data_IF_741532695092
#
_entry.id   IF_741532695092
#
_cell.length_a   1.000
_cell.length_b   1.000
_cell.length_c   1.000
_cell.angle_alpha   90.00
_cell.angle_beta   90.00
_cell.angle_gamma   90.00
#
_symmetry.space_group_name_H-M   'P 1'
#
loop_
_entity.id
_entity.type
_entity.pdbx_description
1 polymer ?
#
# COMPACT_ATOMS: atom_id res chain seq x y z
N UNK A 1 -0.59 30.49 25.36
CA UNK A 1 -2.07 29.77 24.84
C UNK A 1 -1.91 29.64 23.26
N UNK A 2 -2.36 31.09 22.68
CA UNK A 2 -2.84 30.67 21.45
C UNK A 2 -1.79 29.94 20.60
N UNK A 3 0.05 29.92 20.69
CA UNK A 3 0.33 29.23 20.68
C UNK A 3 0.50 28.22 20.10
N UNK A 4 0.11 27.23 21.10
CA UNK A 4 0.05 25.93 21.26
C UNK A 4 -1.36 25.60 20.96
N UNK A 5 -2.31 26.67 20.40
CA UNK A 5 -3.42 25.97 20.07
C UNK A 5 -3.29 25.78 18.61
N UNK A 6 -3.08 26.88 18.07
CA UNK A 6 -2.30 26.69 16.83
C UNK A 6 -1.05 25.65 16.57
N UNK A 7 -0.62 25.22 16.81
CA UNK A 7 0.32 23.57 16.73
C UNK A 7 -1.10 22.38 17.11
N UNK A 8 -1.97 22.44 17.84
CA UNK A 8 -2.81 21.49 18.22
C UNK A 8 -3.74 21.95 16.95
N UNK A 9 -4.06 23.12 16.30
CA UNK A 9 -5.13 23.06 15.28
C UNK A 9 -4.98 22.16 13.76
N UNK A 10 -3.17 22.93 13.80
CA UNK A 10 -2.38 22.15 12.75
C UNK A 10 -1.96 21.02 12.41
N UNK A 11 -1.98 20.08 13.72
CA UNK A 11 -1.87 18.91 13.81
C UNK A 11 -3.58 18.09 13.40
N UNK A 12 -3.98 18.73 13.98
CA UNK A 12 -5.54 18.19 13.71
C UNK A 12 -6.07 18.18 12.36
N UNK A 13 -5.95 19.33 11.56
CA UNK A 13 -6.02 19.42 10.40
C UNK A 13 -4.95 18.49 9.09
N UNK A 14 -3.83 18.77 9.96
CA UNK A 14 -2.69 17.49 9.25
C UNK A 14 -3.31 15.77 9.53
N UNK A 15 -3.57 16.00 10.30
CA UNK A 15 -4.46 14.04 10.54
C UNK A 15 -5.95 14.04 10.04
N UNK A 16 -6.21 15.07 9.33
CA UNK A 16 -7.70 14.90 8.49
C UNK A 16 -7.34 15.00 7.33
N UNK A 17 -6.10 15.58 6.35
CA UNK A 17 -5.83 15.02 5.40
C UNK A 17 -5.81 13.69 4.34
N UNK A 18 -6.90 13.76 3.76
CA UNK A 18 -6.96 12.74 3.11
C UNK A 18 -5.51 12.72 1.75
N UNK A 19 -4.75 11.06 1.65
CA UNK A 19 -3.71 11.09 1.49
C UNK A 19 -4.02 10.25 0.09
N UNK A 20 -4.60 9.16 0.27
CA UNK A 20 -5.42 8.38 -0.84
C UNK A 20 -6.39 8.18 -0.88
N UNK A 21 -7.12 8.25 -2.18
CA UNK A 21 -9.01 7.98 -2.29
C UNK A 21 -8.76 6.41 -2.03
N UNK A 22 -7.63 5.81 -2.69
CA UNK A 22 -8.60 4.26 -3.37
C UNK A 22 -6.73 3.70 -2.75
N UNK A 23 -6.43 3.04 -2.00
CA UNK A 23 -5.36 1.92 -2.13
C UNK A 23 -5.79 0.43 -2.37
N UNK A 24 -5.10 0.13 -3.17
CA UNK A 24 -5.88 -1.57 -3.70
C UNK A 24 -4.15 -2.43 -3.88
N UNK A 25 -4.59 -3.13 -3.16
CA UNK A 25 -3.47 -4.70 -2.41
C UNK A 25 -3.63 -5.71 -3.69
N UNK A 26 -2.55 -6.38 -3.71
CA UNK A 26 -2.50 -7.95 -4.75
C UNK A 26 -1.55 -8.74 -4.31
N UNK A 27 -1.96 -9.97 -4.31
CA UNK A 27 -0.75 -10.34 -4.51
C UNK A 27 -0.60 -11.57 -5.09
N UNK A 28 -0.21 -12.95 -6.20
CA UNK A 28 -0.72 -13.72 -6.71
C UNK A 28 0.32 -14.92 -5.95
N UNK A 29 -0.73 -16.24 -6.21
CA UNK A 29 -0.37 -17.47 -5.78
C UNK A 29 -0.40 -18.33 -7.16
N UNK A 30 0.76 -19.06 -7.49
CA UNK A 30 1.20 -19.92 -8.64
C UNK A 30 1.00 -21.14 -8.29
N UNK A 31 0.25 -21.92 -8.77
CA UNK A 31 0.58 -23.40 -8.87
C UNK A 31 1.79 -23.82 -9.37
N UNK A 32 1.97 -23.11 -10.36
CA UNK A 32 3.36 -23.64 -11.28
C UNK A 32 4.68 -23.42 -10.70
N UNK A 33 4.54 -23.01 -9.11
CA UNK A 33 5.75 -22.71 -8.17
C UNK A 33 5.63 -23.72 -7.04
N UNK A 34 4.37 -24.25 -6.95
CA UNK A 34 4.10 -25.14 -5.94
C UNK A 34 3.86 -24.18 -4.92
N UNK A 35 3.60 -22.74 -5.13
CA UNK A 35 3.28 -21.92 -3.74
C UNK A 35 1.80 -22.05 -2.91
N UNK A 36 2.04 -22.39 -1.09
CA UNK A 36 1.17 -22.49 -0.42
C UNK A 36 0.19 -21.48 -0.33
N UNK A 37 -0.92 -21.58 -1.16
CA UNK A 37 -2.28 -20.26 -1.41
C UNK A 37 -2.61 -20.28 0.16
N UNK A 38 -2.68 -21.02 0.88
CA UNK A 38 -3.10 -20.96 2.34
C UNK A 38 -2.09 -19.29 3.16
N UNK A 39 -0.93 -20.41 2.95
CA UNK A 39 0.05 -19.40 3.75
C UNK A 39 0.40 -17.81 2.78
N UNK A 40 -0.14 -18.09 1.76
CA UNK A 40 0.04 -16.37 1.55
C UNK A 40 -1.05 -15.59 1.55
N UNK A 41 -2.44 -16.40 1.53
CA UNK A 41 -3.48 -15.21 2.08
C UNK A 41 -3.02 -15.46 3.78
N UNK A 42 -2.29 -15.76 4.74
CA UNK A 42 -2.84 -15.62 5.79
C UNK A 42 -1.52 -14.24 6.13
N UNK A 43 -0.71 -14.27 5.43
CA UNK A 43 0.50 -13.53 5.30
C UNK A 43 0.11 -11.88 4.76
N UNK A 44 -0.62 -12.48 4.05
CA UNK A 44 -1.42 -11.52 2.73
C UNK A 44 -2.53 -10.59 4.00
N UNK A 45 -3.11 -10.96 4.91
CA UNK A 45 -4.12 -10.61 5.64
C UNK A 45 -3.24 -9.74 6.85
N UNK A 46 -2.11 -10.44 7.29
CA UNK A 46 -1.09 -9.92 8.12
C UNK A 46 -0.59 -7.96 7.69
N UNK A 47 -1.29 -8.12 6.92
CA UNK A 47 -0.19 -6.44 6.35
C UNK A 47 -1.50 -5.80 6.60
N UNK A 48 -2.89 -5.93 6.85
CA UNK A 48 -3.73 -4.97 7.62
C UNK A 48 -3.80 -5.03 8.90
N UNK A 49 -3.65 -3.91 9.17
CA UNK A 49 -3.34 -3.30 11.17
C UNK A 49 -4.90 -3.74 11.90
N UNK A 50 -6.07 -3.83 10.87
CA UNK A 50 -7.55 -4.31 11.30
C UNK A 50 -8.34 -5.51 10.23
N UNK A 51 -9.30 -6.36 11.06
CA UNK A 51 -9.72 -7.47 10.83
C UNK A 51 -10.65 -6.90 9.43
N UNK A 52 -10.60 -7.66 8.35
CA UNK A 52 -11.31 -7.11 6.96
C UNK A 52 -12.92 -7.81 7.29
N UNK A 53 -13.41 -9.01 7.86
CA UNK A 53 -14.16 -8.91 7.81
C UNK A 53 -15.29 -8.37 9.18
N UNK A 54 -14.49 -7.99 10.41
CA UNK A 54 -15.04 -6.79 11.14
C UNK A 54 -15.54 -5.54 10.48
N UNK A 55 -14.30 -5.00 9.57
CA UNK A 55 -14.57 -3.70 9.12
C UNK A 55 -15.39 -3.56 7.80
N UNK A 56 -15.73 -5.24 7.59
CA UNK A 56 -16.88 -4.90 6.49
C UNK A 56 -16.22 -4.76 4.96
N UNK A 57 -14.70 -4.89 4.73
CA UNK A 57 -13.67 -5.00 4.14
C UNK A 57 -13.60 -6.18 2.89
N UNK A 58 -13.94 -5.84 1.76
CA UNK A 58 -13.95 -7.15 0.77
C UNK A 58 -12.41 -7.75 0.39
N UNK A 59 -12.57 -9.21 0.49
CA UNK A 59 -11.09 -9.67 0.14
C UNK A 59 -11.57 -10.28 -0.52
N UNK A 60 -11.20 -10.06 -2.22
CA UNK A 60 -11.80 -10.31 -3.76
C UNK A 60 -10.54 -11.95 -4.16
N UNK A 61 -11.27 -12.86 -4.26
CA UNK A 61 -10.30 -14.70 -4.53
C UNK A 61 -10.78 -14.21 -6.22
N UNK A 62 -9.99 -14.27 -7.35
CA UNK A 62 -9.92 -14.52 -8.39
C UNK A 62 -9.02 -15.49 -8.88
N UNK A 63 -9.32 -16.68 -9.34
CA UNK A 63 -8.91 -17.63 -10.41
C UNK A 63 -8.22 -17.26 -11.77
N UNK A 64 -7.55 -17.44 -12.44
CA UNK A 64 -7.19 -17.76 -13.78
C UNK A 64 -6.63 -18.56 -14.03
N UNK A 65 -6.41 -19.07 -15.18
CA UNK A 65 -5.23 -19.62 -15.77
C UNK A 65 -4.43 -19.37 -16.63
N UNK A 66 -2.88 -19.46 -16.21
CA UNK A 66 -1.63 -19.04 -16.33
C UNK A 66 -1.58 -19.95 -18.26
N UNK A 67 -0.09 -19.25 -18.59
CA UNK A 67 -0.02 -20.15 -19.42
C UNK A 67 -0.09 -21.97 -18.74
N UNK A 68 0.06 -22.87 -19.92
CA UNK A 68 -0.12 -24.02 -19.67
C UNK A 68 -1.05 -24.72 -18.32
N UNK A 69 -2.15 -23.88 -18.48
CA UNK A 69 -3.32 -24.30 -17.40
C UNK A 69 -2.80 -24.32 -16.19
N UNK A 70 -2.14 -24.02 -16.13
CA UNK A 70 -1.80 -24.25 -14.33
C UNK A 70 -2.48 -22.79 -13.55
N UNK A 71 -3.26 -22.86 -12.61
CA UNK A 71 -3.95 -21.77 -11.46
C UNK A 71 -3.05 -21.09 -11.52
N UNK A 72 -3.60 -19.69 -11.33
CA UNK A 72 -3.19 -18.45 -10.71
C UNK A 72 -4.35 -17.99 -9.85
N UNK A 73 -4.19 -17.62 -8.91
CA UNK A 73 -5.05 -17.05 -7.55
C UNK A 73 -4.81 -15.98 -7.12
N UNK A 74 -5.57 -14.89 -7.53
CA UNK A 74 -4.84 -13.52 -7.00
C UNK A 74 -6.34 -12.84 -5.47
N UNK A 75 -5.38 -12.85 -4.72
CA UNK A 75 -5.82 -12.39 -3.59
C UNK A 75 -5.87 -10.38 -3.96
N UNK A 76 -6.92 -9.72 -3.60
CA UNK A 76 -7.30 -8.25 -3.86
C UNK A 76 -8.08 -7.65 -2.75
N UNK A 77 -7.54 -6.59 -2.18
CA UNK A 77 -8.19 -6.08 -1.61
C UNK A 77 -8.23 -4.32 -2.00
N UNK A 78 -9.29 -3.65 -2.02
CA UNK A 78 -9.42 -2.43 -2.22
C UNK A 78 -10.52 -0.95 -1.10
N UNK A 79 -9.35 -0.62 -0.27
CA UNK A 79 -9.26 0.49 0.52
C UNK A 79 -10.22 2.03 -0.26
N UNK A 80 -10.96 1.83 0.41
CA UNK A 80 -12.03 3.42 0.03
C UNK A 80 -12.50 4.57 0.97
N UNK A 81 -12.34 3.96 2.18
CA UNK A 81 -12.82 4.72 3.48
C UNK A 81 -11.56 5.37 4.06
N UNK A 82 -11.47 7.02 4.25
CA UNK A 82 -10.43 7.44 4.82
C UNK A 82 -9.26 6.66 6.52
N UNK A 83 -10.48 6.26 6.74
CA UNK A 83 -9.92 5.55 8.18
C UNK A 83 -9.20 4.13 7.66
N UNK A 84 -9.85 3.38 6.77
CA UNK A 84 -8.51 2.33 6.26
C UNK A 84 -7.31 2.64 5.65
N UNK A 85 -8.03 3.55 4.55
CA UNK A 85 -6.59 3.98 4.31
C UNK A 85 -5.04 4.53 5.03
N UNK A 86 -5.57 5.37 5.57
CA UNK A 86 -4.98 6.11 6.96
C UNK A 86 -4.14 4.98 7.54
N UNK A 87 -4.87 3.93 8.46
CA UNK A 87 -4.29 3.02 9.28
C UNK A 87 -3.42 2.27 8.48
N UNK A 88 -3.75 1.66 7.25
CA UNK A 88 -2.99 0.97 6.55
C UNK A 88 -1.50 1.80 5.98
N UNK A 89 -1.66 2.95 5.48
CA UNK A 89 -0.21 3.47 5.66
C UNK A 89 0.23 3.80 6.67
N UNK A 90 -0.40 4.42 7.55
CA UNK A 90 0.48 4.36 8.70
C UNK A 90 1.31 3.08 9.13
N UNK A 91 0.88 1.66 9.09
CA UNK A 91 1.37 0.22 9.41
C UNK A 91 2.52 0.17 8.40
N UNK A 92 1.83 0.13 7.42
CA UNK A 92 2.87 0.35 6.09
C UNK A 92 4.30 1.13 6.18
N UNK A 93 4.00 2.12 6.60
CA UNK A 93 5.37 3.19 6.83
C UNK A 93 6.35 2.38 7.74
N UNK A 94 5.39 2.16 8.67
CA UNK A 94 6.31 2.01 9.83
C UNK A 94 7.05 0.37 10.06
N UNK A 95 6.99 -0.32 9.02
CA UNK A 95 6.98 -1.36 8.88
C UNK A 95 8.02 -1.91 7.31
N UNK A 96 8.12 -1.03 6.68
CA UNK A 96 9.02 -0.72 5.76
C UNK A 96 10.32 0.30 6.52
N UNK A 97 10.54 0.65 7.00
CA UNK A 97 11.69 1.31 7.96
C UNK A 97 11.96 2.81 6.97
N UNK A 98 13.00 3.11 7.40
CA UNK A 98 13.73 4.54 7.39
C UNK A 98 14.68 4.41 5.95
N UNK A 99 14.91 3.68 5.76
CA UNK A 99 16.19 3.51 4.41
C UNK A 99 15.39 3.30 3.30
N UNK A 100 14.15 2.59 3.49
CA UNK A 100 13.45 1.84 2.29
C UNK A 100 12.46 3.03 1.89
N UNK A 101 11.94 3.90 3.14
CA UNK A 101 11.16 5.16 2.74
C UNK A 101 12.25 6.04 2.15
N UNK A 102 13.42 6.49 2.56
CA UNK A 102 14.32 7.21 1.45
C UNK A 102 14.22 6.72 -0.30
N UNK A 103 14.51 5.60 -0.15
CA UNK A 103 14.45 5.02 -1.90
C UNK A 103 12.91 5.31 -2.25
N UNK A 104 12.04 5.09 -1.58
CA UNK A 104 10.97 4.82 -2.50
C UNK A 104 10.58 6.72 -2.84
N UNK A 105 10.85 7.71 -1.95
CA UNK A 105 10.92 9.06 -2.09
C UNK A 105 12.30 9.34 -3.16
N UNK A 106 13.06 8.71 -3.13
CA UNK A 106 13.69 9.18 -4.57
C UNK A 106 13.88 8.63 -5.55
N UNK A 107 12.75 7.67 -5.84
CA UNK A 107 11.81 6.85 -6.91
C UNK A 107 10.55 7.36 -7.31
N UNK A 108 10.19 8.92 -6.48
CA UNK A 108 9.05 9.00 -6.19
C UNK A 108 8.52 9.18 -7.61
N UNK A 109 9.09 10.13 -8.47
CA UNK A 109 8.80 10.45 -10.26
C UNK A 109 8.41 9.32 -10.69
N UNK A 110 9.50 8.24 -10.56
CA UNK A 110 9.11 7.02 -11.45
C UNK A 110 8.37 5.90 -11.08
N UNK A 111 7.21 6.09 -9.67
CA UNK A 111 6.57 5.24 -8.98
C UNK A 111 5.05 5.86 -9.08
N UNK A 112 5.22 7.35 -9.90
CA UNK A 112 3.66 7.94 -10.09
C UNK A 112 3.62 8.21 -11.36
N UNK A 113 2.17 7.45 -11.63
CA UNK A 113 1.52 7.35 -13.12
C UNK A 113 1.06 9.17 -13.45
N UNK A 114 0.61 8.95 -14.86
CA UNK A 114 -0.01 10.40 -15.12
C UNK A 114 -1.53 10.74 -15.11
N UNK A 115 -2.12 9.37 -13.98
CA UNK A 115 -3.09 9.20 -13.76
C UNK A 115 -3.22 9.46 -12.03
N UNK A 116 -2.23 9.95 -11.45
CA UNK A 116 -1.68 9.88 -10.17
C UNK A 116 -1.77 8.42 -9.34
N UNK A 117 -1.87 7.73 -10.00
CA UNK A 117 -1.40 6.57 -9.08
C UNK A 117 -0.34 6.19 -8.80
N UNK A 118 0.44 5.99 -7.48
CA UNK A 118 1.77 5.48 -6.75
C UNK A 118 1.62 4.40 -6.86
N UNK A 119 2.76 3.56 -7.11
CA UNK A 119 3.00 2.08 -7.05
C UNK A 119 4.04 1.45 -6.37
N UNK A 120 4.26 0.65 -5.41
CA UNK A 120 4.87 -0.02 -5.02
C UNK A 120 4.91 -2.10 -5.13
N UNK A 121 6.41 -2.20 -4.83
CA UNK A 121 5.85 -3.75 -5.31
C UNK A 121 7.38 -4.25 -4.15
N UNK A 122 6.71 -5.05 -3.41
CA UNK A 122 7.41 -5.95 -2.23
C UNK A 122 7.99 -7.55 -2.99
N UNK A 123 9.12 -7.51 -2.43
CA UNK A 123 9.10 -9.00 -2.98
C UNK A 123 8.73 -10.21 -2.14
N UNK A 124 7.83 -11.34 -2.53
CA UNK A 124 7.01 -11.72 -2.29
C UNK A 124 7.45 -12.49 -1.16
N UNK A 125 8.75 -13.15 -1.74
CA UNK A 125 9.58 -14.82 -1.43
C UNK A 125 10.49 -14.02 0.77
N UNK A 126 10.46 -12.68 0.36
CA UNK A 126 11.14 -11.86 1.55
C UNK A 126 10.12 -11.22 2.41
N UNK A 127 8.72 -11.39 2.13
CA UNK A 127 7.62 -10.95 3.26
C UNK A 127 7.10 -12.34 3.64
N UNK A 128 6.89 -13.13 2.68
CA UNK A 128 6.24 -14.39 3.47
C UNK A 128 7.53 -15.39 4.18
N UNK A 129 9.31 -15.46 4.18
CA UNK A 129 9.76 -16.09 4.96
C UNK A 129 10.05 -14.96 6.01
N UNK A 130 10.99 -13.96 5.65
CA UNK A 130 11.17 -13.01 6.72
C UNK A 130 10.58 -11.91 7.34
N UNK A 131 9.44 -11.47 6.90
CA UNK A 131 8.06 -10.87 7.39
C UNK A 131 8.93 -8.96 6.58
N UNK A 132 9.63 -9.20 5.75
CA UNK A 132 10.25 -7.92 5.07
C UNK A 132 10.09 -7.64 3.86
N UNK A 133 9.53 -6.18 4.20
CA UNK A 133 8.86 -5.69 2.90
C UNK A 133 10.52 -5.00 2.16
N UNK A 134 10.62 -5.79 1.56
CA UNK A 134 12.16 -4.88 0.74
C UNK A 134 11.34 -4.69 -1.05
N UNK A 135 11.76 -3.50 -1.58
CA UNK A 135 11.31 -3.51 -2.77
C UNK A 135 11.77 -4.21 -3.95
N UNK A 136 10.99 -4.54 -4.84
CA UNK A 136 11.63 -5.29 -5.95
C UNK A 136 10.80 -4.98 -7.75
N UNK A 137 11.39 -4.91 -8.29
CA UNK A 137 10.81 -5.01 -9.73
C UNK A 137 10.17 -6.04 -10.81
N UNK A 138 10.46 -7.23 -10.05
CA UNK A 138 9.64 -8.38 -10.26
C UNK A 138 8.07 -7.92 -10.18
N UNK A 139 7.51 -8.65 -11.75
CA UNK A 139 6.33 -8.64 -11.67
C UNK A 139 5.33 -10.09 -10.20
N UNK A 140 6.33 -10.88 -9.53
CA UNK A 140 5.63 -11.80 -8.97
C UNK A 140 5.93 -11.24 -7.41
N UNK A 141 5.20 -10.30 -6.94
CA UNK A 141 5.40 -9.45 -6.02
C UNK A 141 3.89 -9.10 -4.85
N UNK A 142 4.26 -8.59 -3.58
CA UNK A 142 3.09 -7.84 -3.14
C UNK A 142 2.71 -6.68 -3.91
N UNK A 143 1.86 -6.62 -4.05
CA UNK A 143 1.60 -5.27 -5.12
C UNK A 143 0.64 -3.97 -4.57
N UNK A 144 1.21 -2.57 -4.54
CA UNK A 144 0.02 -1.67 -3.93
C UNK A 144 0.32 -0.96 -4.61
N UNK A 145 -0.98 -0.02 -5.41
CA UNK A 145 -1.15 0.49 -6.03
C UNK A 145 -2.03 1.49 -5.50
N UNK A 146 -1.66 3.31 -5.15
CA UNK A 146 -2.64 4.16 -4.14
C UNK A 146 -3.03 5.63 -5.30
N UNK A 147 -3.72 5.22 -5.27
CA UNK A 147 -5.16 7.20 -6.02
C UNK A 147 -4.42 7.96 -4.76
N UNK A 148 -3.31 8.61 -5.77
CA UNK A 148 -3.08 9.70 -4.85
C UNK A 148 -3.93 10.78 -4.72
N UNK A 149 -4.40 11.49 -3.15
CA UNK A 149 -5.45 12.77 -3.46
C UNK A 149 -4.51 13.99 -3.43
N UNK A 150 -4.46 14.53 -5.06
CA UNK A 150 -3.82 15.79 -4.37
C UNK A 150 -4.85 16.90 -5.64
N UNK A 151 -5.07 17.53 -4.91
CA UNK A 151 -5.68 19.18 -4.82
C UNK A 151 -5.45 20.00 -5.22
N UNK A 152 -5.57 20.80 -6.19
CA UNK A 152 -5.95 20.39 -7.42
C UNK A 152 -4.99 19.45 -8.26
N UNK A 153 -5.78 18.61 -8.78
CA UNK A 153 -4.89 17.43 -9.43
C UNK A 153 -4.37 17.30 -10.37
N UNK A 154 -3.31 17.49 -9.95
CA UNK A 154 -1.89 18.00 -10.67
C UNK A 154 -0.52 17.19 -10.19
N UNK A 155 0.44 16.41 -10.83
CA UNK A 155 1.53 15.68 -10.44
C UNK A 155 2.39 16.44 -9.37
N UNK A 156 3.18 17.52 -9.68
CA UNK A 156 3.54 18.13 -8.53
C UNK A 156 2.96 18.25 -7.06
N UNK A 157 1.49 18.51 -6.96
CA UNK A 157 0.53 18.28 -5.97
C UNK A 157 0.84 16.90 -5.20
N UNK A 158 0.36 15.60 -5.85
CA UNK A 158 0.41 14.47 -6.05
C UNK A 158 2.19 14.24 -5.53
N UNK A 159 3.12 14.66 -5.77
CA UNK A 159 4.20 14.62 -5.14
C UNK A 159 4.57 14.59 -3.76
N UNK A 160 4.03 16.23 -3.69
CA UNK A 160 3.93 16.74 -2.68
C UNK A 160 3.21 15.84 -0.96
N UNK A 161 2.00 15.32 -1.71
CA UNK A 161 1.36 14.15 -1.03
C UNK A 161 2.25 12.97 -0.87
N UNK A 162 3.02 12.56 -1.43
CA UNK A 162 3.85 11.19 -1.75
C UNK A 162 4.85 11.49 -0.27
N UNK A 163 5.24 12.26 -1.12
CA UNK A 163 6.81 13.58 0.43
C UNK A 163 6.02 13.51 1.87
N UNK A 164 4.79 13.84 2.24
CA UNK A 164 4.11 13.73 3.33
C UNK A 164 3.70 12.16 3.83
N UNK A 165 3.62 11.28 2.76
CA UNK A 165 3.01 9.92 3.55
C UNK A 165 4.34 9.14 3.72
N UNK A 166 5.75 9.05 2.92
CA UNK A 166 7.02 8.58 3.22
C UNK A 166 7.68 9.72 3.88
N UNK A 167 7.48 10.46 4.26
CA UNK A 167 8.37 11.27 5.62
C UNK A 167 8.11 10.87 6.96
N UNK A 168 7.17 9.73 6.96
CA UNK A 168 6.67 9.93 8.55
C UNK A 168 6.07 10.48 9.19
N UNK A 169 5.58 11.71 8.88
CA UNK A 169 5.06 12.78 9.13
C UNK A 169 2.78 12.77 8.98
N UNK A 170 2.68 11.69 9.15
CA UNK A 170 1.21 11.19 8.80
C UNK A 170 0.68 11.07 10.17
#
# INVERSE_FOLDING_TARGET
MEHNQRIRENKQAIKLMKTAYQIKIKVFSYEKFNENEKLILNKFLQLFPFSLKEEKVQLKNTEAKGFNEKKITIFEVTLIKENHTNQFLNNLIKNIGEERRKLILLQSESRLDDNLNFFLRFDKGEYLENNKLELTDSGNCLHIEMSIAAFPKKRENALEVVKKIFSGNI
#
